data_IF_173727929142
#
_entry.id   IF_173727929142
#
_cell.length_a   1.000
_cell.length_b   1.000
_cell.length_c   1.000
_cell.angle_alpha   90.00
_cell.angle_beta   90.00
_cell.angle_gamma   90.00
#
_symmetry.space_group_name_H-M   'P 1'
#
loop_
_entity.id
_entity.type
_entity.pdbx_description
1 polymer ?
#
# COMPACT_ATOMS: atom_id res chain seq x y z
N UNK A 1 -11.39 4.59 -33.74
CA UNK A 1 -11.72 5.85 -34.20
C UNK A 1 -11.72 6.64 -32.58
N UNK A 2 -10.91 7.65 -32.43
CA UNK A 2 -11.28 7.68 -31.08
C UNK A 2 -12.29 8.96 -31.50
N UNK A 3 -12.98 9.04 -30.16
CA UNK A 3 -14.40 9.86 -30.59
C UNK A 3 -13.95 11.42 -29.58
N UNK A 4 -15.13 12.33 -29.90
CA UNK A 4 -14.84 13.98 -29.44
C UNK A 4 -14.93 13.48 -28.04
N UNK A 5 -16.12 12.63 -27.22
CA UNK A 5 -16.18 12.23 -26.33
C UNK A 5 -15.21 11.32 -25.38
N UNK A 6 -14.17 10.82 -26.10
CA UNK A 6 -13.19 10.22 -25.73
C UNK A 6 -11.80 11.55 -25.20
N UNK A 7 -11.82 12.23 -26.45
CA UNK A 7 -10.95 13.41 -26.36
C UNK A 7 -11.29 14.80 -24.75
N UNK A 8 -12.64 14.44 -24.42
CA UNK A 8 -12.92 14.84 -23.27
C UNK A 8 -12.93 14.41 -21.99
N UNK A 9 -13.43 13.06 -21.87
CA UNK A 9 -12.75 12.30 -20.59
C UNK A 9 -11.60 12.49 -20.40
N UNK A 10 -10.61 12.54 -21.33
CA UNK A 10 -9.25 12.73 -21.19
C UNK A 10 -8.94 13.91 -20.18
N UNK A 11 -8.97 14.73 -21.21
CA UNK A 11 -9.08 16.31 -20.53
C UNK A 11 -9.67 16.53 -19.19
N UNK A 12 -10.73 16.04 -18.70
CA UNK A 12 -11.34 16.18 -17.93
C UNK A 12 -10.70 15.60 -16.56
N UNK A 13 -9.85 14.20 -17.19
CA UNK A 13 -9.11 13.43 -16.11
C UNK A 13 -7.62 14.05 -15.90
N UNK A 14 -7.42 14.82 -16.76
CA UNK A 14 -5.75 15.56 -16.93
C UNK A 14 -5.81 16.63 -15.57
N UNK A 15 -7.22 17.26 -15.77
CA UNK A 15 -7.32 18.05 -14.75
C UNK A 15 -7.34 18.20 -13.79
N UNK A 16 -8.29 16.69 -13.32
CA UNK A 16 -8.25 16.23 -12.19
C UNK A 16 -6.77 15.81 -11.46
N UNK A 17 -6.22 15.22 -12.33
CA UNK A 17 -4.92 14.53 -11.82
C UNK A 17 -3.99 16.16 -11.55
N UNK A 18 -3.81 17.03 -12.40
CA UNK A 18 -3.38 17.89 -11.48
C UNK A 18 -3.66 18.99 -10.56
N UNK A 19 -5.29 19.14 -10.42
CA UNK A 19 -5.30 19.11 -8.86
C UNK A 19 -4.77 18.28 -8.50
N UNK A 20 -4.90 17.41 -7.84
CA UNK A 20 -4.40 16.26 -6.73
C UNK A 20 -2.88 16.11 -6.49
N UNK A 21 -2.38 16.54 -7.68
CA UNK A 21 -0.96 16.52 -7.39
C UNK A 21 -0.63 18.43 -7.41
N UNK A 22 -1.50 19.25 -7.09
CA UNK A 22 -1.25 20.20 -6.17
C UNK A 22 -1.90 20.28 -4.82
N UNK A 23 -2.63 19.07 -3.78
CA UNK A 23 -3.23 18.77 -2.85
C UNK A 23 -2.21 18.75 -1.97
N UNK A 24 -2.92 19.49 -0.27
CA UNK A 24 -1.83 19.59 0.45
C UNK A 24 -1.34 18.05 0.86
N UNK A 25 -2.25 17.01 1.00
CA UNK A 25 -1.72 15.27 0.88
C UNK A 25 -0.24 14.87 0.09
N UNK A 26 -0.47 15.16 -1.29
CA UNK A 26 0.47 15.30 -2.20
C UNK A 26 1.71 15.94 -1.94
N UNK A 27 1.36 17.13 -1.41
CA UNK A 27 2.84 18.26 -0.94
C UNK A 27 3.49 17.61 0.72
N UNK A 28 2.92 16.98 2.18
CA UNK A 28 3.03 16.04 2.40
C UNK A 28 4.00 15.02 2.36
N UNK A 29 3.30 14.27 1.56
CA UNK A 29 3.80 12.95 0.98
C UNK A 29 4.82 13.09 0.22
N UNK A 30 5.04 13.92 -0.54
CA UNK A 30 6.85 14.60 -1.17
C UNK A 30 7.24 14.99 0.31
N UNK A 31 7.45 15.38 0.85
CA UNK A 31 8.27 16.26 2.09
C UNK A 31 8.73 15.36 3.14
N UNK A 32 7.73 14.32 3.17
CA UNK A 32 7.96 13.08 3.77
C UNK A 32 8.91 11.96 3.22
N UNK A 33 8.74 11.98 2.34
CA UNK A 33 9.36 10.82 1.13
C UNK A 33 11.09 11.86 0.79
N UNK A 34 10.94 13.05 0.93
CA UNK A 34 12.64 13.48 0.88
C UNK A 34 12.87 13.58 2.22
N UNK A 35 12.09 13.88 3.30
CA UNK A 35 12.69 13.12 4.90
C UNK A 35 13.68 12.16 4.80
N UNK A 36 12.74 11.06 4.53
CA UNK A 36 13.43 9.89 4.69
C UNK A 36 14.17 9.64 3.23
N UNK A 37 14.34 10.11 2.36
CA UNK A 37 15.21 9.45 1.53
C UNK A 37 16.23 10.63 1.27
N UNK A 38 16.45 11.55 2.01
CA UNK A 38 17.72 12.34 2.25
C UNK A 38 18.87 11.43 3.18
N UNK A 39 18.21 10.94 4.46
CA UNK A 39 18.78 10.14 5.33
C UNK A 39 19.81 9.04 4.58
N UNK A 40 20.87 9.06 4.67
CA UNK A 40 21.54 8.06 3.96
C UNK A 40 21.64 6.46 5.13
N UNK A 41 21.45 7.02 6.29
CA UNK A 41 21.53 5.56 7.30
C UNK A 41 20.34 4.87 6.82
N UNK A 42 18.91 5.84 6.83
CA UNK A 42 17.74 5.27 7.01
C UNK A 42 17.68 4.57 5.54
N UNK A 43 17.91 5.13 4.85
CA UNK A 43 18.00 4.44 3.49
C UNK A 43 18.89 3.12 3.25
N UNK A 44 19.34 2.92 3.62
CA UNK A 44 20.63 1.42 4.13
C UNK A 44 19.91 1.04 4.54
N UNK A 45 19.18 1.06 5.90
CA UNK A 45 18.05 0.47 6.68
C UNK A 45 17.22 0.04 5.66
N UNK A 46 16.49 0.46 4.97
CA UNK A 46 15.38 0.56 3.63
C UNK A 46 16.11 -1.07 3.40
N UNK A 47 17.27 -0.55 2.16
CA UNK A 47 17.47 -1.51 1.14
C UNK A 47 17.72 -2.86 1.98
N UNK A 48 18.45 -3.09 3.47
CA UNK A 48 19.08 -4.08 3.86
C UNK A 48 17.19 -5.09 4.33
N UNK A 49 16.65 -4.46 5.02
CA UNK A 49 15.25 -5.01 5.39
C UNK A 49 14.24 -5.14 3.53
N UNK A 50 14.67 -4.54 2.61
CA UNK A 50 14.19 -4.91 1.22
C UNK A 50 14.97 -6.59 0.76
N UNK A 51 16.83 -6.61 0.92
CA UNK A 51 17.02 -7.87 0.30
C UNK A 51 16.36 -8.94 1.46
N UNK A 52 16.15 -8.18 3.04
CA UNK A 52 15.83 -9.58 4.08
C UNK A 52 14.46 -9.73 3.52
N UNK A 53 13.18 -8.69 3.26
CA UNK A 53 11.97 -9.63 2.20
C UNK A 53 12.23 -10.43 0.91
N UNK A 54 13.32 -10.40 0.46
CA UNK A 54 13.74 -10.93 -1.30
C UNK A 54 13.63 -12.74 -0.25
N UNK A 55 14.52 -12.37 0.63
CA UNK A 55 15.37 -13.81 1.44
C UNK A 55 14.05 -14.33 1.93
N UNK A 56 13.19 -13.72 2.72
CA UNK A 56 12.17 -14.17 3.33
C UNK A 56 10.67 -14.89 2.15
N UNK A 57 10.43 -14.19 1.09
CA UNK A 57 9.56 -14.42 -0.10
C UNK A 57 10.03 -15.85 -0.20
N UNK A 58 11.34 -15.57 -0.07
CA UNK A 58 12.11 -17.04 -1.39
C UNK A 58 12.11 -18.46 -0.34
N UNK A 59 12.01 -18.01 1.04
CA UNK A 59 12.05 -19.17 2.40
C UNK A 59 10.80 -19.47 2.34
N UNK A 60 9.75 -18.60 2.84
CA UNK A 60 8.00 -19.03 2.31
C UNK A 60 7.36 -19.44 1.18
N UNK A 61 7.97 -19.26 0.37
CA UNK A 61 8.10 -20.45 -0.90
C UNK A 61 8.40 -21.58 -1.11
N UNK A 62 9.24 -22.02 -0.24
CA UNK A 62 9.58 -23.37 0.67
C UNK A 62 8.87 -23.90 1.37
N UNK A 63 8.63 -23.03 2.27
CA UNK A 63 8.11 -23.58 3.30
C UNK A 63 9.11 -23.71 4.64
N UNK A 64 8.36 -24.37 5.83
CA UNK A 64 8.91 -24.87 6.85
C UNK A 64 10.31 -25.83 6.95
N UNK A 65 10.51 -26.33 6.05
CA UNK A 65 11.74 -27.31 5.43
C UNK A 65 12.41 -26.34 5.23
N UNK A 66 13.19 -25.57 4.58
CA UNK A 66 13.36 -24.50 4.73
C UNK A 66 14.63 -24.41 5.47
N UNK A 67 16.40 -24.52 6.01
CA UNK A 67 16.39 -24.89 6.82
C UNK A 67 16.82 -23.36 7.70
N UNK A 68 16.99 -22.10 7.09
CA UNK A 68 17.05 -20.70 7.48
C UNK A 68 15.62 -20.21 7.99
N UNK A 69 14.52 -21.00 7.33
CA UNK A 69 13.05 -20.54 8.08
C UNK A 69 13.11 -19.67 9.37
N UNK A 70 13.10 -20.56 10.67
CA UNK A 70 13.28 -19.71 12.00
C UNK A 70 14.26 -18.45 12.19
N UNK A 71 14.90 -18.75 11.23
CA UNK A 71 16.35 -17.30 11.38
C UNK A 71 15.61 -15.95 10.34
N UNK A 72 15.42 -16.68 9.16
CA UNK A 72 14.21 -15.37 8.82
C UNK A 72 13.65 -14.93 8.99
N UNK A 73 12.49 -15.60 9.34
CA UNK A 73 11.55 -15.03 10.33
C UNK A 73 11.23 -14.33 10.65
N UNK A 74 12.54 -14.26 12.12
CA UNK A 74 12.89 -13.65 13.51
C UNK A 74 13.42 -12.26 12.68
N UNK A 75 14.48 -12.72 11.86
CA UNK A 75 15.11 -11.45 11.54
C UNK A 75 14.28 -10.41 10.64
N UNK A 76 13.22 -11.01 10.06
CA UNK A 76 12.28 -9.64 9.10
C UNK A 76 11.30 -8.98 9.97
N UNK A 77 11.15 -9.62 11.35
CA UNK A 77 10.08 -8.76 12.22
C UNK A 77 11.30 -8.11 13.00
N UNK A 78 12.36 -8.22 13.21
CA UNK A 78 13.04 -7.45 14.01
C UNK A 78 13.42 -6.20 13.16
N UNK A 79 13.78 -6.24 11.74
CA UNK A 79 14.13 -4.90 11.01
C UNK A 79 12.83 -4.56 10.65
N UNK A 80 11.61 -4.93 10.82
CA UNK A 80 10.37 -4.74 10.32
C UNK A 80 10.03 -3.90 11.67
N UNK A 81 10.48 -3.94 12.51
CA UNK A 81 10.05 -3.12 13.78
C UNK A 81 11.00 -1.76 14.14
N UNK A 82 12.16 -2.40 13.56
CA UNK A 82 12.98 -1.00 13.78
C UNK A 82 12.92 -0.26 12.90
N UNK A 83 12.85 -0.22 11.76
CA UNK A 83 12.27 1.10 10.80
C UNK A 83 10.66 1.37 10.92
N UNK A 84 9.31 0.38 11.93
CA UNK A 84 8.23 0.66 11.80
C UNK A 84 8.31 2.58 13.32
N UNK A 85 9.80 1.98 14.18
CA UNK A 85 9.99 2.72 15.26
C UNK A 85 10.53 4.27 14.87
N UNK A 86 10.97 4.27 13.46
CA UNK A 86 11.67 5.19 13.15
C UNK A 86 10.66 6.58 13.02
N UNK A 87 10.68 7.50 13.22
CA UNK A 87 9.91 8.89 13.52
C UNK A 87 9.04 8.87 11.78
N UNK A 88 10.34 9.32 10.48
CA UNK A 88 10.39 9.60 9.67
C UNK A 88 9.78 8.10 8.54
N UNK A 89 9.94 7.56 8.84
CA UNK A 89 8.90 6.14 7.97
C UNK A 89 8.15 6.53 8.75
N UNK A 90 7.51 5.95 10.14
CA UNK A 90 5.85 6.74 10.77
C UNK A 90 5.29 7.34 9.88
N UNK A 91 6.35 8.98 9.54
CA UNK A 91 5.60 10.00 9.44
C UNK A 91 5.06 9.53 7.33
N UNK A 92 6.31 9.14 6.94
CA UNK A 92 5.90 8.67 4.98
C UNK A 92 5.35 7.71 5.41
N UNK A 93 4.63 6.92 6.06
CA UNK A 93 3.80 5.74 5.93
C UNK A 93 2.25 6.18 6.41
N UNK A 94 2.37 7.47 7.21
CA UNK A 94 0.95 8.44 7.34
C UNK A 94 0.52 9.37 6.37
N UNK A 95 1.55 9.80 5.80
CA UNK A 95 1.30 10.72 4.61
C UNK A 95 1.17 9.80 3.30
N UNK A 96 1.41 8.47 2.77
CA UNK A 96 1.03 7.52 2.39
C UNK A 96 -0.41 6.99 2.44
N UNK A 97 -1.04 6.44 3.95
CA UNK A 97 -2.69 6.57 3.53
C UNK A 97 -3.32 7.77 3.45
N UNK A 98 -2.77 8.74 3.75
CA UNK A 98 -3.62 10.07 3.54
C UNK A 98 -3.65 10.25 1.72
N UNK A 99 -2.84 10.02 1.08
CA UNK A 99 -3.03 10.22 -0.21
C UNK A 99 -3.81 9.08 -0.94
N UNK A 100 -3.54 7.78 -0.33
CA UNK A 100 -4.41 6.48 -0.77
C UNK A 100 -5.75 6.53 -0.26
N UNK A 101 -6.01 7.25 0.88
CA UNK A 101 -7.38 7.66 1.31
C UNK A 101 -8.69 8.35 0.31
N UNK A 102 -7.39 9.74 0.19
CA UNK A 102 -7.60 10.76 -1.05
C UNK A 102 -8.31 10.18 -2.63
N UNK A 103 -7.29 8.94 -2.93
CA UNK A 103 -7.77 8.23 -4.41
C UNK A 103 -8.62 7.47 -3.52
N UNK A 104 -9.40 6.99 -3.00
CA UNK A 104 -10.21 5.80 -2.61
C UNK A 104 -11.61 6.35 -2.55
N UNK A 105 -11.62 8.13 -2.02
CA UNK A 105 -12.10 8.68 -2.16
C UNK A 105 -12.97 9.71 -3.78
N UNK A 106 -12.02 9.57 -4.44
CA UNK A 106 -12.34 10.07 -5.78
C UNK A 106 -12.64 8.88 -6.42
N UNK A 107 -12.41 8.08 -6.46
CA UNK A 107 -12.38 6.38 -7.04
C UNK A 107 -14.11 6.11 -6.74
N UNK A 108 -14.37 6.40 -5.53
CA UNK A 108 -15.33 5.63 -5.23
C UNK A 108 -16.63 7.15 -5.78
N UNK A 109 -16.32 7.86 -5.49
CA UNK A 109 -17.14 9.30 -6.43
C UNK A 109 -17.45 8.93 -8.23
N UNK A 110 -16.27 8.65 -8.59
CA UNK A 110 -16.08 7.98 -9.56
C UNK A 110 -17.25 7.37 -10.40
N UNK A 111 -16.98 5.69 -9.22
CA UNK A 111 -17.76 4.85 -9.77
C UNK A 111 -19.08 5.01 -9.65
N UNK A 112 -19.61 5.64 -8.44
CA UNK A 112 -21.49 6.30 -8.05
C UNK A 112 -21.93 7.05 -9.52
N UNK A 113 -20.89 8.06 -9.87
CA UNK A 113 -21.34 9.00 -10.73
C UNK A 113 -21.69 8.25 -11.90
N UNK A 114 -21.14 6.91 -12.41
CA UNK A 114 -21.35 5.95 -13.18
C UNK A 114 -22.27 4.72 -13.25
N UNK A 115 -22.65 4.44 -12.25
CA UNK A 115 -23.69 2.86 -11.46
C UNK A 115 -23.39 3.13 -9.91
N UNK A 116 -24.99 2.79 -9.06
CA UNK A 116 -24.39 2.41 -7.74
C UNK A 116 -24.07 0.77 -6.91
N UNK A 117 -23.79 0.41 -8.43
CA UNK A 117 -23.91 -1.29 -8.02
C UNK A 117 -22.40 -0.95 -8.29
N UNK A 118 -21.49 -0.75 -8.85
CA UNK A 118 -19.93 -0.38 -8.94
C UNK A 118 -19.35 -0.68 -7.80
N UNK A 119 -18.84 -1.76 -7.79
CA UNK A 119 -18.01 -2.26 -6.18
C UNK A 119 -16.67 -1.45 -6.58
N UNK A 120 -16.36 -1.18 -5.98
CA UNK A 120 -14.97 -0.33 -5.69
C UNK A 120 -14.44 -1.01 -4.81
N UNK A 121 -13.02 -1.75 -5.31
CA UNK A 121 -11.96 -2.10 -4.11
C UNK A 121 -10.85 -1.15 -3.73
N UNK A 122 -11.64 -0.46 -2.45
CA UNK A 122 -10.64 0.24 -1.22
C UNK A 122 -9.55 -0.08 -0.71
N UNK A 123 -8.41 0.37 -1.35
CA UNK A 123 -7.40 -0.13 -0.72
C UNK A 123 -7.26 -0.26 1.12
N UNK A 124 -8.20 0.12 1.29
CA UNK A 124 -8.47 0.11 2.88
C UNK A 124 -8.94 -0.95 3.39
N UNK A 125 -8.81 -2.05 4.43
CA UNK A 125 -9.94 -3.04 4.94
C UNK A 125 -10.86 -3.07 5.91
N UNK A 126 -10.96 -1.44 5.90
CA UNK A 126 -12.33 -0.93 6.51
C UNK A 126 -13.61 -0.33 5.84
N UNK A 127 -13.52 -0.40 4.55
CA UNK A 127 -14.63 -0.32 3.79
C UNK A 127 -15.02 -1.79 3.23
N UNK A 128 -15.21 -2.87 4.31
CA UNK A 128 -16.28 -4.29 4.23
C UNK A 128 -17.35 -4.00 4.15
N UNK A 129 -18.74 -3.46 4.19
CA UNK A 129 -19.80 -2.81 4.21
C UNK A 129 -20.59 -4.07 4.05
N UNK A 130 -20.75 -5.45 4.05
CA UNK A 130 -21.80 -6.34 4.13
C UNK A 130 -22.36 -6.88 2.76
N UNK A 131 -21.11 -7.73 2.34
CA UNK A 131 -21.83 -8.86 1.32
C UNK A 131 -21.00 -10.38 1.79
N UNK A 132 -21.95 -11.10 2.57
CA UNK A 132 -21.77 -12.45 2.26
C UNK A 132 -21.26 -13.21 1.04
N UNK A 133 -19.98 -13.16 0.79
CA UNK A 133 -19.01 -14.36 -0.29
C UNK A 133 -18.10 -14.96 0.51
N UNK A 134 -18.08 -16.07 0.47
CA UNK A 134 -17.10 -16.74 0.95
C UNK A 134 -16.14 -17.01 -0.30
N UNK A 135 -14.50 -16.70 -0.21
CA UNK A 135 -13.46 -17.72 -0.79
C UNK A 135 -12.55 -17.03 0.13
N UNK A 136 -11.77 -18.14 1.07
CA UNK A 136 -11.52 -19.19 0.30
C UNK A 136 -10.19 -19.19 -0.26
N UNK A 137 -9.13 -18.34 -0.58
CA UNK A 137 -7.74 -18.25 -1.55
C UNK A 137 -6.77 -18.52 -0.66
N UNK A 138 -6.66 -19.85 0.14
CA UNK A 138 -5.49 -20.22 0.49
C UNK A 138 -4.53 -19.29 1.53
N UNK A 139 -4.78 -19.49 2.86
CA UNK A 139 -3.58 -19.37 3.64
C UNK A 139 -4.06 -19.86 4.92
N UNK A 140 -3.61 -21.07 5.16
CA UNK A 140 -3.50 -22.09 6.17
C UNK A 140 -3.51 -21.70 7.39
N UNK A 141 -4.39 -22.08 8.51
CA UNK A 141 -4.96 -22.60 9.90
C UNK A 141 -3.80 -21.53 10.75
N UNK A 142 -4.26 -20.59 11.51
CA UNK A 142 -4.04 -20.34 12.72
C UNK A 142 -4.87 -21.58 13.44
N UNK A 143 -4.40 -22.36 14.11
CA UNK A 143 -5.17 -23.08 15.45
C UNK A 143 -3.71 -22.15 16.58
N UNK A 144 -4.79 -21.47 17.37
CA UNK A 144 -4.42 -21.35 19.07
C UNK A 144 -5.03 -22.79 19.26
N UNK A 145 -3.64 -23.07 20.49
CA UNK A 145 -3.64 -23.47 21.31
C UNK A 145 -3.30 -23.20 22.50
N UNK A 146 -3.81 -22.92 23.84
CA UNK A 146 -3.10 -22.66 25.13
C UNK A 146 -1.73 -22.67 25.47
#
# INVERSE_FOLDING_TARGET
MMTDEWITIIENAEDLTAMMLSSEEVAEYRKAHDDVYSDTELVKSIQEFTAMKERYEEVQRFGRYHPDHNIVMKSIRVQKRELDMNEQVAALRLAENDVQYMFDEIGSIIAKSVSDEVKVPAGSAFFSDSSCGGSCGTGGGCSCSA
#
